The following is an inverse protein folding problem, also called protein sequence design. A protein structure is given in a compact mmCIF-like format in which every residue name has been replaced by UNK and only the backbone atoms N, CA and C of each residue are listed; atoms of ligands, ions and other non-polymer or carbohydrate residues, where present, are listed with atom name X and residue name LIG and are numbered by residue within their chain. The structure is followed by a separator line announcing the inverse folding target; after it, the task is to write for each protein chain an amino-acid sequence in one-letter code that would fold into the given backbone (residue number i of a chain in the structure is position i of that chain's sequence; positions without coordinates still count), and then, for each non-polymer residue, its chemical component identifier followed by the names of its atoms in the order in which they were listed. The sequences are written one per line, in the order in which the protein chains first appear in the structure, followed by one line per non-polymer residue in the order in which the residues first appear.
data_IF_478217303978
#
_entry.id   IF_478217303978
#
_cell.length_a   1.000
_cell.length_b   1.000
_cell.length_c   1.000
_cell.angle_alpha   90.00
_cell.angle_beta   90.00
_cell.angle_gamma   90.00
#
_symmetry.space_group_name_H-M   'P 1'
#
loop_
_entity.id
_entity.type
_entity.pdbx_description
1 polymer ?
#
# COMPACT_ATOMS: atom_id res chain seq x y z
N UNK A 1 -1.32 -15.08 1.12
CA UNK A 1 -1.06 -14.88 0.47
C UNK A 1 -0.47 -14.37 0.00
N UNK A 2 -0.50 -14.35 -0.79
CA UNK A 2 -0.63 -13.13 -1.28
C UNK A 2 0.28 -12.41 -0.84
N UNK A 3 0.57 -12.37 0.03
CA UNK A 3 1.06 -10.88 0.47
C UNK A 3 2.68 -10.86 0.52
N UNK A 4 3.26 -11.75 -0.01
CA UNK A 4 4.83 -12.18 -0.32
C UNK A 4 5.17 -10.89 -1.45
N UNK A 5 4.36 -10.98 -2.28
CA UNK A 5 5.09 -9.87 -2.97
C UNK A 5 5.34 -8.67 -2.92
N UNK A 6 4.38 -8.37 -2.36
CA UNK A 6 4.01 -7.20 -1.49
C UNK A 6 4.86 -6.75 -0.59
N UNK A 7 5.54 -7.71 0.37
CA UNK A 7 6.43 -7.59 1.20
C UNK A 7 7.66 -7.10 1.16
N UNK A 8 7.91 -6.99 0.13
CA UNK A 8 8.97 -6.08 -0.50
C UNK A 8 9.17 -5.18 -0.80
N UNK A 9 7.61 -4.11 -0.66
CA UNK A 9 7.36 -2.75 -0.25
C UNK A 9 7.57 -2.53 0.52
N UNK A 10 7.71 -3.05 2.34
CA UNK A 10 7.52 -2.70 2.91
C UNK A 10 9.07 -1.85 3.29
N UNK A 11 8.75 -0.58 4.04
CA UNK A 11 9.70 0.53 4.34
C UNK A 11 9.88 1.40 2.85
N UNK A 12 9.33 1.46 1.59
CA UNK A 12 9.51 2.23 0.61
C UNK A 12 8.59 3.04 0.64
N UNK A 13 8.55 4.28 -0.23
CA UNK A 13 7.72 4.84 -0.45
C UNK A 13 6.97 4.35 -1.63
N UNK A 14 5.69 4.46 -1.59
CA UNK A 14 4.99 3.84 -3.09
C UNK A 14 3.95 4.73 -3.09
N UNK A 15 3.23 4.44 -4.24
CA UNK A 15 2.11 4.91 -5.31
C UNK A 15 1.26 3.83 -5.24
N UNK A 16 0.25 3.72 -4.66
CA UNK A 16 -0.78 2.68 -4.27
C UNK A 16 -2.16 2.96 -5.09
N UNK A 17 -2.21 2.06 -6.38
CA UNK A 17 -4.16 2.62 -6.58
C UNK A 17 -4.72 1.78 -6.48
N UNK A 18 -5.63 1.83 -5.46
CA UNK A 18 -7.07 0.93 -4.83
C UNK A 18 -8.28 0.99 -5.69
N UNK A 19 -8.85 -0.02 -5.59
CA UNK A 19 -10.07 -0.30 -6.04
C UNK A 19 -11.01 -0.23 -7.19
N UNK A 20 -12.13 -0.70 -7.32
CA UNK A 20 -12.71 0.12 -8.53
C UNK A 20 -12.74 1.02 -9.43
N UNK A 21 -12.57 2.86 -8.21
CA UNK A 21 -12.36 3.89 -8.46
C UNK A 21 -11.06 4.42 -8.87
N UNK A 22 -9.77 4.16 -8.68
CA UNK A 22 -8.36 4.03 -9.34
C UNK A 22 -8.40 4.86 -8.27
N UNK A 23 -8.58 4.75 -6.99
CA UNK A 23 -8.48 5.73 -6.07
C UNK A 23 -6.85 5.67 -5.73
N UNK A 24 -5.94 6.67 -6.11
CA UNK A 24 -4.35 6.64 -5.59
C UNK A 24 -4.11 7.12 -3.98
N UNK A 25 -3.30 6.16 -3.42
CA UNK A 25 -2.65 6.66 -2.08
C UNK A 25 -1.02 6.73 -2.27
N UNK A 26 -0.37 7.90 -1.94
CA UNK A 26 0.79 8.18 -1.58
C UNK A 26 1.44 8.32 -0.65
N UNK A 27 2.50 7.25 -0.34
CA UNK A 27 2.99 7.36 1.16
C UNK A 27 4.56 6.40 1.17
N UNK A 28 4.32 5.96 2.37
CA UNK A 28 5.56 5.12 3.00
C UNK A 28 4.79 3.80 3.83
N UNK A 29 5.36 2.56 3.38
CA UNK A 29 4.56 1.39 3.59
C UNK A 29 5.06 1.35 5.00
N UNK A 30 4.96 1.52 5.83
CA UNK A 30 5.34 1.32 7.26
C UNK A 30 5.25 -0.20 7.75
N UNK A 31 4.04 -1.10 7.51
CA UNK A 31 4.12 -2.41 7.41
C UNK A 31 2.91 -3.34 6.88
N UNK A 32 3.49 -4.54 6.45
CA UNK A 32 2.08 -5.08 5.88
C UNK A 32 1.47 -6.53 6.93
N UNK A 33 0.55 -7.06 7.25
CA UNK A 33 0.25 -7.89 7.77
C UNK A 33 -1.29 -8.46 7.42
N UNK A 34 -0.87 -9.41 7.09
CA UNK A 34 -2.16 -10.90 6.22
C UNK A 34 -2.84 -9.59 5.60
N UNK A 35 -3.62 -9.30 5.13
CA UNK A 35 -5.00 -8.46 4.48
C UNK A 35 -4.39 -6.95 4.09
N UNK A 36 -3.59 -6.60 5.39
CA UNK A 36 -3.69 -5.05 5.45
C UNK A 36 -2.33 -4.30 5.19
N UNK A 37 -2.31 -3.29 4.61
CA UNK A 37 -1.20 -2.63 4.72
C UNK A 37 -1.35 -1.25 5.34
N UNK A 38 -0.29 -1.08 6.25
CA UNK A 38 -0.37 0.23 7.17
C UNK A 38 0.40 0.67 6.20
N UNK A 39 0.15 2.38 5.39
CA UNK A 39 0.93 3.12 4.88
C UNK A 39 1.00 4.12 6.04
N UNK A 40 2.18 5.48 5.97
CA UNK A 40 1.87 6.59 6.09
C UNK A 40 2.21 7.92 4.80
N UNK A 41 1.14 8.61 4.99
CA UNK A 41 0.63 9.86 4.13
C UNK A 41 1.16 10.77 4.78
N UNK A 42 1.01 12.42 3.81
CA UNK A 42 0.89 13.39 4.08
C UNK A 42 0.32 13.69 5.12
N UNK A 43 -0.80 13.28 5.10
CA UNK A 43 -2.56 13.38 6.37
C UNK A 43 -2.29 12.64 7.21
N UNK A 44 -1.31 11.40 7.23
CA UNK A 44 -1.20 10.75 8.44
C UNK A 44 -1.70 9.21 8.03
N UNK A 45 -1.47 8.22 9.31
CA UNK A 45 -1.55 6.92 9.43
C UNK A 45 -3.34 6.50 8.51
N UNK A 46 -2.54 5.65 7.34
CA UNK A 46 -3.72 4.81 6.66
C UNK A 46 -3.79 3.64 6.66
N UNK A 47 -5.32 2.69 6.93
CA UNK A 47 -4.71 0.90 6.44
C UNK A 47 -5.84 0.80 5.46
N UNK A 48 -5.15 -0.39 4.58
CA UNK A 48 -5.62 -0.28 3.30
C UNK A 48 -5.85 -2.14 3.38
N UNK A 49 -6.59 -2.50 2.50
CA UNK A 49 -7.07 -3.71 2.65
C UNK A 49 -6.40 -4.69 1.25
N UNK A 50 -5.54 -4.98 1.13
CA UNK A 50 -4.99 -5.47 0.14
C UNK A 50 -5.34 -6.46 -0.97
N UNK A 51 -6.53 -6.28 -0.90
CA UNK A 51 -7.69 -7.16 -1.64
C UNK A 51 -8.07 -5.60 -2.79
N UNK A 52 -8.14 -4.63 -2.47
CA UNK A 52 -8.74 -3.72 -3.00
C UNK A 52 -7.33 -2.66 -3.85
N UNK A 53 -6.44 -3.74 -4.10
CA UNK A 53 -5.16 -3.03 -4.31
C UNK A 53 -5.17 -3.41 -6.05
N UNK A 54 -5.01 -2.49 -6.86
CA UNK A 54 -5.24 -2.51 -8.35
C UNK A 54 -3.40 -2.87 -8.47
N UNK A 55 -2.63 -2.02 -7.96
CA UNK A 55 -1.27 -1.61 -8.46
C UNK A 55 -0.56 -0.90 -7.28
N UNK A 56 0.79 -1.04 -7.29
CA UNK A 56 1.40 -0.45 -6.36
C UNK A 56 2.90 -0.15 -7.20
N UNK A 57 3.34 0.77 -6.71
CA UNK A 57 4.50 1.49 -7.63
C UNK A 57 5.49 2.53 -6.38
N UNK A 58 6.54 2.17 -6.64
CA UNK A 58 7.80 2.15 -5.66
C UNK A 58 8.10 3.58 -6.64
N UNK A 59 8.31 4.96 -5.36
CA UNK A 59 8.49 6.31 -6.19
C UNK A 59 10.00 6.17 -5.40
N UNK A 60 10.79 6.43 -6.70
CA UNK A 60 12.11 7.29 -6.32
C UNK A 60 12.51 8.33 -5.68
#
# INVERSE_FOLDING_TARGET
MKNEIIKKFEGKRCKITTGALGTTVRGKIIEINDDWIEIETSKGMEIINADFIQSIKILA
#
